data_IF_623424047402
#
_entry.id   IF_623424047402
#
_cell.length_a   1.000
_cell.length_b   1.000
_cell.length_c   1.000
_cell.angle_alpha   90.00
_cell.angle_beta   90.00
_cell.angle_gamma   90.00
#
_symmetry.space_group_name_H-M   'P 1'
#
loop_
_entity.id
_entity.type
_entity.pdbx_description
1 polymer ?
#
# COMPACT_ATOMS: atom_id res chain seq x y z
N UNK A 1 45.16 -25.65 22.08
CA UNK A 1 43.36 -25.22 22.83
C UNK A 1 42.52 -26.11 21.97
N UNK A 2 42.70 -27.12 22.69
CA UNK A 2 41.11 -27.97 22.35
C UNK A 2 39.98 -27.96 22.25
N UNK A 3 39.32 -27.79 20.62
CA UNK A 3 38.02 -27.83 20.68
C UNK A 3 37.04 -28.88 20.58
N UNK A 4 36.69 -28.67 21.99
CA UNK A 4 35.33 -29.21 22.61
C UNK A 4 34.46 -29.80 21.98
N UNK A 5 34.26 -30.96 21.79
CA UNK A 5 33.21 -31.26 20.62
C UNK A 5 31.63 -31.04 21.06
N UNK A 6 30.85 -29.95 20.43
CA UNK A 6 29.73 -29.91 20.87
C UNK A 6 29.10 -31.22 20.72
N UNK A 7 28.73 -32.21 21.55
CA UNK A 7 27.54 -33.21 21.34
C UNK A 7 26.36 -32.39 21.14
N UNK A 8 26.14 -32.39 20.22
CA UNK A 8 24.22 -32.59 19.64
C UNK A 8 23.42 -33.37 20.49
N UNK A 9 22.97 -32.89 21.85
CA UNK A 9 22.04 -33.66 22.58
C UNK A 9 20.97 -33.33 22.28
N UNK A 10 20.18 -34.42 21.57
CA UNK A 10 18.79 -34.57 20.70
C UNK A 10 18.27 -34.94 22.37
N UNK A 11 18.04 -33.79 23.06
CA UNK A 11 17.38 -33.69 24.28
C UNK A 11 15.61 -33.81 23.80
N UNK A 12 15.53 -35.56 22.65
CA UNK A 12 13.49 -35.77 23.25
C UNK A 12 13.66 -35.58 25.11
N UNK A 13 13.65 -34.42 25.73
CA UNK A 13 12.94 -34.23 26.88
C UNK A 13 11.71 -33.56 26.58
N UNK A 14 10.87 -34.31 26.30
CA UNK A 14 9.52 -33.58 26.58
C UNK A 14 9.47 -32.24 26.69
N UNK A 15 8.80 -32.12 24.96
CA UNK A 15 7.81 -30.87 24.62
C UNK A 15 6.41 -31.48 25.41
N UNK A 16 6.36 -31.05 27.01
CA UNK A 16 5.30 -30.75 27.31
C UNK A 16 4.47 -29.92 26.45
N UNK A 17 3.43 -30.35 25.81
CA UNK A 17 2.93 -29.39 25.01
C UNK A 17 2.22 -28.39 25.82
N UNK A 18 3.10 -26.96 25.95
CA UNK A 18 2.86 -25.77 26.45
C UNK A 18 1.52 -25.46 25.33
N UNK A 19 0.46 -25.50 25.73
CA UNK A 19 -0.55 -25.04 24.83
C UNK A 19 0.29 -23.50 24.36
N UNK A 20 0.16 -24.12 23.34
CA UNK A 20 0.72 -22.58 22.83
C UNK A 20 -0.30 -21.42 22.67
N UNK A 21 -0.84 -20.94 23.84
CA UNK A 21 -1.67 -19.97 24.31
C UNK A 21 -1.15 -18.63 23.81
N UNK A 22 -2.35 -17.54 23.46
CA UNK A 22 -2.00 -16.59 22.84
C UNK A 22 -1.11 -15.61 24.12
N UNK A 23 -1.31 -15.91 25.41
CA UNK A 23 -0.36 -15.24 26.35
C UNK A 23 1.34 -16.08 26.35
N UNK A 24 1.88 -17.17 25.83
CA UNK A 24 3.42 -17.72 25.77
C UNK A 24 3.56 -16.88 24.24
N UNK A 25 2.56 -16.55 23.20
CA UNK A 25 3.64 -16.13 22.09
C UNK A 25 3.71 -14.42 22.23
N UNK A 26 2.30 -13.56 22.98
CA UNK A 26 2.97 -12.61 23.64
C UNK A 26 3.95 -12.37 24.16
N UNK A 27 4.39 -13.39 25.29
CA UNK A 27 5.18 -13.25 25.76
C UNK A 27 7.31 -13.63 25.37
N UNK A 28 6.74 -14.67 23.99
CA UNK A 28 7.93 -14.71 23.16
C UNK A 28 7.94 -13.61 22.48
N UNK A 29 6.99 -12.66 21.83
CA UNK A 29 7.26 -11.84 20.73
C UNK A 29 7.90 -10.86 21.66
N UNK A 30 7.18 -10.02 22.67
CA UNK A 30 7.95 -9.27 23.67
C UNK A 30 9.94 -9.55 23.74
N UNK A 31 9.99 -10.62 24.46
CA UNK A 31 11.03 -11.00 24.41
C UNK A 31 11.63 -10.70 23.79
N UNK A 32 11.26 -11.48 21.91
CA UNK A 32 12.38 -10.97 21.05
C UNK A 32 11.98 -9.74 20.41
N UNK A 33 11.49 -8.36 21.08
CA UNK A 33 10.91 -7.29 20.81
C UNK A 33 10.69 -6.86 19.17
N UNK A 34 10.05 -8.30 18.97
CA UNK A 34 8.84 -8.23 17.62
C UNK A 34 7.94 -7.42 17.20
N UNK A 35 8.21 -6.39 16.58
CA UNK A 35 7.28 -5.39 15.98
C UNK A 35 6.00 -5.74 15.14
N UNK A 36 5.34 -6.66 16.10
CA UNK A 36 3.87 -7.17 15.26
C UNK A 36 2.96 -6.29 15.19
N UNK A 37 2.83 -4.89 15.35
CA UNK A 37 2.24 -4.18 14.74
C UNK A 37 3.01 -3.11 14.29
N UNK A 38 2.24 -2.09 13.48
CA UNK A 38 3.28 -1.27 12.41
C UNK A 38 3.05 0.40 13.52
N UNK A 39 4.19 0.97 13.61
CA UNK A 39 4.12 1.69 13.70
C UNK A 39 3.16 3.08 14.60
N UNK A 40 2.49 3.54 13.04
CA UNK A 40 1.04 4.18 13.21
C UNK A 40 -0.10 3.50 14.48
N UNK A 41 0.00 2.69 14.06
CA UNK A 41 -0.95 2.09 15.09
C UNK A 41 -0.16 1.88 16.59
N UNK A 42 0.77 1.94 16.89
CA UNK A 42 1.30 2.27 17.89
C UNK A 42 1.04 3.11 18.69
N UNK A 43 0.93 4.53 17.61
CA UNK A 43 1.25 5.97 18.15
C UNK A 43 -0.39 6.17 18.25
N UNK A 44 -1.11 5.83 17.65
CA UNK A 44 -2.54 5.91 17.96
C UNK A 44 -3.10 5.23 18.89
N UNK A 45 -2.67 4.32 19.59
CA UNK A 45 -2.95 3.11 20.61
C UNK A 45 -2.60 4.42 21.52
N UNK A 46 -1.14 4.87 21.86
CA UNK A 46 -0.62 5.63 22.30
C UNK A 46 -1.21 6.83 22.77
N UNK A 47 -1.82 7.41 21.24
CA UNK A 47 -2.69 8.45 21.71
C UNK A 47 -3.86 8.57 22.53
N UNK A 48 -4.72 7.17 21.92
CA UNK A 48 -5.89 7.20 22.55
C UNK A 48 -6.19 6.62 24.33
N UNK A 49 -5.14 5.81 24.48
CA UNK A 49 -4.69 5.50 25.83
C UNK A 49 -4.33 7.02 26.42
N UNK A 50 -3.34 7.84 26.51
CA UNK A 50 -3.34 8.87 26.62
C UNK A 50 -4.27 10.06 27.00
N UNK A 51 -5.18 10.15 25.64
CA UNK A 51 -6.03 11.63 25.91
C UNK A 51 -7.44 11.48 26.15
N UNK A 52 -7.82 10.18 26.27
CA UNK A 52 -9.44 9.81 26.07
C UNK A 52 -9.64 9.15 27.79
N UNK A 53 -8.89 8.51 28.45
CA UNK A 53 -9.26 7.71 28.87
C UNK A 53 -8.58 8.61 30.44
N UNK A 54 -7.50 9.17 30.45
CA UNK A 54 -7.65 10.14 31.79
C UNK A 54 -7.84 11.70 31.83
N UNK A 55 -8.34 11.66 30.96
CA UNK A 55 -9.15 13.57 30.76
C UNK A 55 -10.50 13.30 31.86
N UNK A 56 -11.28 12.03 31.13
CA UNK A 56 -12.03 11.64 32.71
C UNK A 56 -11.81 11.31 34.14
N UNK A 57 -10.48 10.95 34.01
CA UNK A 57 -9.71 10.41 35.37
C UNK A 57 -9.67 12.06 35.85
N UNK A 58 -8.74 13.06 35.33
CA UNK A 58 -8.53 13.90 35.93
C UNK A 58 -9.43 14.95 36.49
N UNK A 59 -10.42 14.76 35.98
CA UNK A 59 -11.75 15.45 36.12
C UNK A 59 -12.84 14.99 37.27
N UNK A 60 -12.23 13.25 38.05
CA UNK A 60 -12.73 12.57 38.59
C UNK A 60 -11.73 12.42 40.09
N UNK A 61 -10.21 13.21 39.89
CA UNK A 61 -9.56 13.21 40.93
C UNK A 61 -9.70 14.60 42.07
N UNK A 62 -10.55 14.88 41.60
CA UNK A 62 -10.77 16.23 42.36
C UNK A 62 -12.63 16.23 43.22
N UNK A 63 -12.99 14.76 42.92
CA UNK A 63 -14.34 14.61 43.88
C UNK A 63 -14.35 13.28 44.14
N UNK A 64 -14.47 12.66 45.29
CA UNK A 64 -14.40 11.07 45.69
C UNK A 64 -14.86 10.26 44.74
N UNK A 65 -14.32 8.91 44.19
CA UNK A 65 -14.59 8.03 43.27
C UNK A 65 -15.92 7.15 43.71
N UNK A 66 -16.97 8.02 43.26
CA UNK A 66 -18.54 7.26 43.49
C UNK A 66 -18.54 6.31 42.57
N UNK A 67 -18.97 4.88 43.14
CA UNK A 67 -19.10 3.83 42.59
C UNK A 67 -19.73 3.53 41.32
N UNK A 68 -20.18 4.60 40.53
CA UNK A 68 -20.73 4.33 39.38
C UNK A 68 -19.94 5.24 37.97
N UNK A 69 -18.88 5.28 38.19
CA UNK A 69 -17.94 5.68 37.02
C UNK A 69 -17.89 5.17 36.19
N UNK A 70 -18.44 5.02 34.85
CA UNK A 70 -17.90 3.90 33.90
C UNK A 70 -16.97 4.20 33.14
N UNK A 71 -16.02 3.81 33.44
CA UNK A 71 -14.49 4.04 32.32
C UNK A 71 -13.95 5.72 32.62
N UNK A 72 -14.26 6.42 33.71
CA UNK A 72 -13.47 7.92 34.01
C UNK A 72 -14.95 8.75 33.69
N UNK A 73 -16.16 8.15 33.23
CA UNK A 73 -17.08 9.29 32.88
C UNK A 73 -17.72 9.43 34.03
N UNK A 74 -18.73 10.37 34.24
CA UNK A 74 -19.69 10.27 35.40
C UNK A 74 -21.05 9.61 34.72
N UNK A 75 -21.53 9.89 33.62
CA UNK A 75 -22.77 9.00 32.92
C UNK A 75 -22.40 8.43 31.61
N UNK A 76 -23.02 7.60 31.59
CA UNK A 76 -23.01 6.34 30.45
C UNK A 76 -23.31 7.22 28.80
N UNK A 77 -23.82 8.51 28.50
CA UNK A 77 -24.25 9.27 27.97
C UNK A 77 -23.30 10.20 27.78
N UNK A 78 -22.63 10.74 28.87
CA UNK A 78 -21.51 11.40 28.26
C UNK A 78 -20.39 10.27 27.72
N UNK A 79 -20.27 9.34 27.90
CA UNK A 79 -19.03 8.51 27.60
C UNK A 79 -19.64 8.40 26.00
N UNK A 80 -21.13 8.16 25.51
CA UNK A 80 -21.14 7.77 23.87
C UNK A 80 -21.50 8.98 23.22
N UNK A 81 -21.72 10.51 24.08
CA UNK A 81 -21.89 10.94 23.50
C UNK A 81 -20.08 11.91 22.76
N UNK A 82 -19.49 11.40 23.62
CA UNK A 82 -17.72 11.28 23.40
C UNK A 82 -17.09 10.55 22.49
N UNK A 83 -17.63 8.89 22.20
CA UNK A 83 -17.71 8.39 21.56
C UNK A 83 -17.96 8.69 20.19
N UNK A 84 -19.25 9.27 20.09
CA UNK A 84 -20.48 10.10 18.66
C UNK A 84 -19.37 10.69 17.96
N UNK A 85 -18.80 11.79 18.99
CA UNK A 85 -17.57 12.86 18.45
C UNK A 85 -16.53 12.64 17.81
N UNK A 86 -15.31 11.45 18.66
CA UNK A 86 -14.27 11.36 18.05
C UNK A 86 -14.61 10.42 16.76
N UNK A 87 -15.59 9.74 16.89
CA UNK A 87 -16.28 9.19 15.41
C UNK A 87 -16.44 9.89 14.44
N UNK A 88 -16.80 11.17 14.47
CA UNK A 88 -16.99 12.24 13.60
C UNK A 88 -15.91 12.53 13.23
N UNK A 89 -14.83 12.83 14.29
CA UNK A 89 -13.66 13.39 13.76
C UNK A 89 -12.67 12.54 13.40
N UNK A 90 -12.45 11.41 13.32
CA UNK A 90 -11.95 10.01 12.95
C UNK A 90 -12.49 10.12 11.71
N UNK A 91 -14.17 10.10 11.18
CA UNK A 91 -14.51 9.97 9.54
C UNK A 91 -14.36 11.62 8.93
N UNK A 92 -14.10 12.70 9.71
CA UNK A 92 -13.32 13.48 9.20
C UNK A 92 -12.26 13.70 8.42
N UNK A 93 -11.57 13.20 8.96
CA UNK A 93 -10.06 12.79 8.84
C UNK A 93 -9.83 11.91 7.51
N UNK A 94 -10.20 11.03 7.96
CA UNK A 94 -10.35 9.55 6.39
C UNK A 94 -10.97 10.29 5.55
N UNK A 95 -11.95 11.16 5.32
CA UNK A 95 -12.56 12.24 4.36
C UNK A 95 -11.42 12.74 3.49
N UNK A 96 -10.56 13.37 4.65
CA UNK A 96 -9.68 14.49 3.98
C UNK A 96 -8.50 13.26 3.24
N UNK A 97 -7.81 12.67 3.77
CA UNK A 97 -6.85 11.91 3.44
C UNK A 97 -7.55 10.91 1.73
N UNK A 98 -8.69 10.58 2.27
CA UNK A 98 -9.55 10.20 1.09
C UNK A 98 -9.17 10.81 -0.51
N UNK A 99 -9.69 12.15 -0.10
CA UNK A 99 -9.83 13.61 -0.76
C UNK A 99 -8.21 13.71 -1.46
N UNK A 100 -7.20 13.99 -0.62
CA UNK A 100 -5.80 13.91 -0.76
C UNK A 100 -5.29 13.10 -1.79
N UNK A 101 -5.53 11.42 -1.46
CA UNK A 101 -5.52 10.32 -2.20
C UNK A 101 -5.74 10.42 -3.54
N UNK A 102 -7.45 10.53 -3.69
CA UNK A 102 -7.95 10.74 -5.04
C UNK A 102 -6.55 12.11 -6.13
N UNK A 103 -6.47 13.15 -5.70
CA UNK A 103 -6.13 13.99 -5.94
C UNK A 103 -4.70 13.57 -6.69
N UNK A 104 -3.75 13.07 -5.57
CA UNK A 104 -2.45 12.44 -5.73
C UNK A 104 -2.23 11.50 -7.02
N UNK A 105 -3.60 10.63 -7.57
CA UNK A 105 -4.19 9.80 -8.14
C UNK A 105 -4.09 10.36 -9.60
N UNK A 106 -5.51 11.44 -9.61
CA UNK A 106 -5.22 12.12 -10.83
C UNK A 106 -4.24 13.16 -11.76
N UNK A 107 -3.50 13.43 -10.41
CA UNK A 107 -2.22 13.94 -10.87
C UNK A 107 -1.40 12.95 -11.52
N UNK A 108 -0.91 11.74 -10.83
CA UNK A 108 -0.09 10.76 -11.72
C UNK A 108 -0.56 10.21 -12.52
N UNK A 109 -1.91 10.20 -13.00
CA UNK A 109 -2.69 9.35 -14.24
C UNK A 109 -2.54 10.84 -15.00
N UNK A 110 -1.96 12.04 -15.01
CA UNK A 110 -2.04 12.99 -15.56
C UNK A 110 -0.40 13.10 -16.50
N UNK A 111 0.54 12.72 -15.66
CA UNK A 111 1.48 12.47 -15.72
C UNK A 111 2.05 11.22 -16.54
N UNK A 112 1.43 10.89 -16.29
CA UNK A 112 1.55 9.14 -17.18
C UNK A 112 1.54 9.14 -18.64
N UNK A 113 0.18 9.63 -18.44
CA UNK A 113 -0.49 10.46 -20.06
C UNK A 113 0.86 11.12 -20.72
N UNK A 114 0.91 12.04 -20.18
CA UNK A 114 2.10 13.27 -20.31
C UNK A 114 2.94 12.37 -20.95
N UNK A 115 3.87 12.11 -19.99
CA UNK A 115 5.01 10.49 -20.55
C UNK A 115 4.77 9.88 -21.48
N UNK A 116 3.71 8.83 -21.94
CA UNK A 116 3.48 8.16 -22.74
C UNK A 116 3.20 8.92 -24.32
N UNK A 117 2.81 10.13 -24.24
CA UNK A 117 2.48 11.21 -25.28
C UNK A 117 3.75 11.76 -26.13
N UNK A 118 4.26 12.39 -24.86
CA UNK A 118 6.07 12.65 -24.55
C UNK A 118 7.17 11.34 -25.32
N UNK A 119 6.60 10.37 -25.21
CA UNK A 119 7.64 9.17 -25.31
C UNK A 119 7.28 8.73 -26.99
N UNK A 120 5.73 8.92 -27.45
CA UNK A 120 5.56 8.60 -28.82
C UNK A 120 5.89 9.25 -29.47
N UNK A 121 5.36 11.41 -29.55
CA UNK A 121 6.28 12.03 -29.92
C UNK A 121 8.09 11.24 -30.22
N UNK A 122 8.88 11.42 -29.55
CA UNK A 122 10.56 10.92 -29.75
C UNK A 122 9.76 10.21 -30.85
N UNK A 123 9.35 9.45 -30.69
CA UNK A 123 9.28 8.12 -31.92
C UNK A 123 8.93 8.67 -32.91
N UNK A 124 8.41 9.76 -32.83
CA UNK A 124 7.84 9.73 -34.46
C UNK A 124 8.89 10.40 -34.73
N UNK A 125 9.47 11.45 -34.24
CA UNK A 125 10.28 12.50 -34.45
C UNK A 125 11.53 11.56 -35.08
N UNK A 126 12.19 10.55 -34.05
CA UNK A 126 12.92 9.36 -34.73
C UNK A 126 12.63 8.82 -36.33
N UNK A 127 11.50 8.33 -36.09
CA UNK A 127 11.03 8.04 -37.57
C UNK A 127 10.87 9.00 -38.78
N UNK A 128 10.79 10.41 -38.57
CA UNK A 128 10.71 11.21 -39.34
C UNK A 128 12.53 11.66 -39.71
N UNK A 129 13.25 11.48 -38.64
CA UNK A 129 14.26 11.90 -39.39
C UNK A 129 15.07 10.46 -39.79
N UNK A 130 14.91 9.12 -39.89
CA UNK A 130 14.98 7.88 -40.74
C UNK A 130 14.90 8.43 -42.00
N UNK A 131 13.40 9.07 -42.08
CA UNK A 131 13.36 9.00 -43.26
C UNK A 131 13.92 10.23 -44.32
N UNK A 132 14.31 11.45 -43.49
CA UNK A 132 14.58 12.33 -44.10
C UNK A 132 16.41 11.78 -44.54
N UNK A 133 16.87 11.02 -43.50
CA UNK A 133 18.32 10.43 -43.92
C UNK A 133 18.07 10.04 -45.01
N UNK A 134 17.21 8.83 -45.26
CA UNK A 134 16.91 7.89 -46.47
C UNK A 134 16.60 8.74 -47.94
N UNK A 135 16.24 10.47 -47.95
CA UNK A 135 16.30 10.85 -49.48
C UNK A 135 17.00 12.30 -48.85
N UNK A 136 18.34 12.15 -50.05
CA UNK A 136 17.81 13.24 -51.47
C UNK A 136 18.61 11.56 -52.39
N UNK A 137 17.85 10.69 -52.94
CA UNK A 137 18.30 10.30 -54.28
C UNK A 137 17.43 9.24 -54.22
N UNK A 138 16.56 8.62 -53.42
CA UNK A 138 15.70 7.21 -53.64
C UNK A 138 14.30 7.81 -54.02
N UNK A 139 13.55 7.60 -55.09
CA UNK A 139 12.48 7.64 -55.58
C UNK A 139 11.50 6.59 -54.62
N UNK A 140 10.82 7.64 -53.91
CA UNK A 140 9.31 7.17 -53.03
C UNK A 140 9.70 5.61 -53.60
N UNK A 141 9.94 4.73 -52.49
CA UNK A 141 8.38 3.65 -52.27
C UNK A 141 6.94 4.33 -51.52
N UNK A 142 6.29 4.18 -52.16
CA UNK A 142 4.57 4.41 -51.89
C UNK A 142 4.81 3.47 -50.82
N UNK A 143 4.05 4.15 -49.56
CA UNK A 143 3.88 3.59 -48.62
C UNK A 143 3.20 2.16 -48.75
N UNK A 144 4.43 1.51 -49.23
CA UNK A 144 4.15 -0.09 -49.42
C UNK A 144 4.32 -0.93 -48.40
N UNK A 145 4.00 -1.53 -47.22
CA UNK A 145 4.16 -2.51 -46.91
C UNK A 145 5.95 -3.25 -46.61
N UNK A 146 6.93 -2.75 -46.20
CA UNK A 146 8.26 -3.90 -46.14
C UNK A 146 7.54 -5.13 -46.86
N UNK A 147 8.90 -5.92 -47.61
CA UNK A 147 8.71 -6.81 -48.46
C UNK A 147 8.36 -8.39 -47.81
N UNK A 148 8.97 -8.37 -46.32
CA UNK A 148 8.72 -9.61 -45.37
C UNK A 148 7.66 -9.23 -44.93
N UNK A 149 6.70 -8.47 -45.01
CA UNK A 149 5.30 -8.62 -44.34
C UNK A 149 4.67 -9.05 -45.26
N UNK A 150 4.53 -9.09 -46.91
CA UNK A 150 3.86 -9.59 -47.67
C UNK A 150 4.19 -11.48 -48.19
N UNK A 151 5.02 -11.55 -47.36
CA UNK A 151 5.61 -13.38 -47.52
C UNK A 151 5.03 -13.53 -46.80
N UNK A 152 4.31 -13.09 -45.25
CA UNK A 152 3.18 -13.93 -44.36
C UNK A 152 1.87 -13.55 -44.53
N UNK A 153 1.70 -13.01 -45.81
CA UNK A 153 0.17 -12.54 -46.14
C UNK A 153 -0.58 -11.09 -45.30
N UNK A 154 0.12 -10.49 -44.78
CA UNK A 154 -0.26 -9.23 -43.94
C UNK A 154 0.34 -8.35 -45.11
N UNK A 155 -1.54 -7.88 -44.81
CA UNK A 155 -1.56 -6.77 -46.15
C UNK A 155 -2.17 -5.90 -45.62
N UNK A 156 -2.52 -4.62 -45.61
CA UNK A 156 -2.09 -3.38 -44.55
C UNK A 156 -3.72 -3.22 -44.59
N UNK A 157 -4.49 -3.76 -45.03
CA UNK A 157 -6.78 -4.59 -44.78
C UNK A 157 -6.48 -5.15 -43.52
N UNK A 158 -5.50 -6.21 -43.71
CA UNK A 158 -5.68 -7.29 -42.68
C UNK A 158 -5.06 -6.79 -41.06
N UNK A 159 -4.20 -5.70 -41.26
CA UNK A 159 -3.49 -4.87 -40.18
C UNK A 159 -4.57 -4.06 -39.13
N UNK A 160 -4.97 -2.94 -40.31
CA UNK A 160 -5.65 -2.47 -40.00
C UNK A 160 -7.45 -2.83 -39.13
N UNK A 161 -7.52 -3.74 -39.48
CA UNK A 161 -8.91 -4.85 -38.97
C UNK A 161 -9.06 -5.34 -37.79
N UNK A 162 -7.56 -5.39 -37.05
CA UNK A 162 -6.96 -6.66 -36.00
C UNK A 162 -7.71 -7.73 -36.44
N UNK A 163 -7.62 -8.37 -37.62
CA UNK A 163 -8.26 -9.52 -38.04
C UNK A 163 -6.90 -10.90 -38.49
N UNK A 164 -6.52 -11.35 -37.03
CA UNK A 164 -5.81 -12.34 -37.15
C UNK A 164 -6.39 -13.68 -37.13
N UNK A 165 -6.51 -13.70 -38.54
CA UNK A 165 -7.11 -15.21 -39.52
C UNK A 165 -5.87 -16.47 -39.51
N UNK A 166 -5.27 -16.67 -38.47
CA UNK A 166 -4.99 -18.19 -38.22
C UNK A 166 -5.20 -18.98 -39.31
N UNK A 167 -3.99 -19.47 -40.20
CA UNK A 167 -4.32 -20.87 -40.76
C UNK A 167 -3.14 -21.83 -39.80
#
# INVERSE_FOLDING_TARGET
>A
MSLGSLAFVALGEEEEQEEETLDSLKALTAKLKLQTRRPSYLEWTARVQSQAWHRGHARAELEEPGPRAICGFHTLDDALQWLREELRQMRAQDRELAGQLLRLRSRMHQLKVEQICRQHQELLDDAELEAELLSPGSLRPTRLLAPPLRDIGLTRMNISARRFTLC
#
